data_IF_966625895548
#
_entry.id   IF_966625895548
#
_cell.length_a   1.000
_cell.length_b   1.000
_cell.length_c   1.000
_cell.angle_alpha   90.00
_cell.angle_beta   90.00
_cell.angle_gamma   90.00
#
_symmetry.space_group_name_H-M   'P 1'
#
loop_
_entity.id
_entity.type
_entity.pdbx_description
1 polymer ?
#
# COMPACT_ATOMS: atom_id res chain seq x y z
N UNK A 1 15.10 -14.80 -25.23
CA UNK A 1 14.14 -15.57 -25.58
C UNK A 1 14.52 -16.98 -25.02
N UNK A 2 14.03 -17.43 -24.17
CA UNK A 2 14.32 -19.23 -24.32
C UNK A 2 13.32 -19.39 -24.98
N UNK A 3 13.74 -20.89 -25.78
CA UNK A 3 13.03 -21.70 -25.98
C UNK A 3 12.61 -23.30 -25.09
N UNK A 4 11.51 -23.19 -24.80
CA UNK A 4 10.73 -23.89 -23.39
C UNK A 4 10.47 -25.00 -24.66
N UNK A 5 10.38 -26.31 -23.67
CA UNK A 5 9.35 -27.68 -24.24
C UNK A 5 8.43 -27.51 -24.08
N UNK A 6 7.57 -27.94 -25.00
CA UNK A 6 6.07 -28.37 -24.83
C UNK A 6 5.51 -29.30 -23.86
N UNK A 7 5.13 -29.23 -23.06
CA UNK A 7 5.18 -30.29 -22.15
C UNK A 7 3.35 -31.26 -22.53
N UNK A 8 3.11 -31.54 -23.40
CA UNK A 8 2.66 -31.63 -24.46
C UNK A 8 3.47 -32.64 -25.64
N UNK A 9 3.84 -31.99 -26.86
CA UNK A 9 4.89 -32.58 -27.73
C UNK A 9 6.16 -32.73 -27.89
N UNK A 10 6.87 -32.10 -27.03
CA UNK A 10 8.01 -32.26 -26.44
C UNK A 10 8.86 -31.04 -27.69
N UNK A 11 8.02 -30.37 -28.55
CA UNK A 11 8.54 -29.39 -28.99
C UNK A 11 9.12 -28.33 -28.67
N UNK A 12 10.31 -27.61 -28.79
CA UNK A 12 10.98 -26.41 -28.82
C UNK A 12 9.94 -25.54 -29.05
N UNK A 13 9.32 -24.25 -28.25
CA UNK A 13 8.51 -23.31 -28.55
C UNK A 13 8.71 -22.08 -27.90
N UNK A 14 8.89 -20.88 -28.05
CA UNK A 14 9.24 -20.04 -27.28
C UNK A 14 8.47 -19.93 -25.88
N UNK A 15 9.16 -19.42 -25.41
CA UNK A 15 8.44 -18.79 -23.67
C UNK A 15 7.25 -17.64 -23.98
N UNK A 16 7.36 -17.34 -24.74
CA UNK A 16 6.50 -16.06 -24.96
C UNK A 16 5.23 -16.76 -25.67
N UNK A 17 4.69 -17.75 -26.22
CA UNK A 17 3.83 -18.01 -26.92
C UNK A 17 2.92 -18.25 -26.26
N UNK A 18 1.80 -17.62 -26.66
CA UNK A 18 0.08 -18.29 -25.92
C UNK A 18 -0.32 -19.57 -25.90
N UNK A 19 0.20 -20.29 -27.13
CA UNK A 19 -0.11 -21.68 -27.09
C UNK A 19 1.07 -22.07 -28.58
N UNK A 20 1.00 -23.74 -28.10
CA UNK A 20 1.90 -24.34 -28.98
C UNK A 20 1.86 -24.34 -30.44
N UNK A 21 2.35 -23.77 -31.24
CA UNK A 21 1.99 -23.55 -32.69
C UNK A 21 1.83 -25.24 -33.45
N UNK A 22 2.78 -26.30 -32.69
CA UNK A 22 2.59 -27.86 -33.44
C UNK A 22 1.61 -28.82 -32.67
N UNK A 23 0.98 -28.38 -31.66
CA UNK A 23 -0.41 -29.15 -30.97
C UNK A 23 -1.38 -27.75 -30.28
N UNK A 24 -1.14 -26.98 -30.25
CA UNK A 24 -2.48 -25.93 -29.93
C UNK A 24 -2.69 -25.65 -28.65
N UNK A 25 -1.46 -26.83 -27.47
CA UNK A 25 -2.03 -26.46 -26.12
C UNK A 25 -1.79 -25.14 -25.83
N UNK A 26 -2.61 -24.41 -24.98
CA UNK A 26 -2.06 -23.27 -24.70
C UNK A 26 -0.89 -23.30 -23.13
N UNK A 27 0.18 -22.62 -23.55
CA UNK A 27 1.21 -22.20 -23.21
C UNK A 27 0.85 -21.47 -22.06
N UNK A 28 0.91 -21.53 -20.60
CA UNK A 28 0.92 -20.64 -19.51
C UNK A 28 1.90 -20.09 -19.07
N UNK A 29 1.62 -19.10 -19.56
CA UNK A 29 3.07 -17.36 -19.42
C UNK A 29 2.98 -17.82 -17.52
N UNK A 30 4.19 -18.47 -17.81
CA UNK A 30 5.10 -18.09 -15.87
C UNK A 30 5.41 -16.95 -15.51
N UNK A 31 3.99 -16.81 -14.59
CA UNK A 31 4.51 -15.53 -13.92
C UNK A 31 4.37 -13.97 -13.94
N UNK A 32 3.54 -13.74 -15.03
CA UNK A 32 3.17 -12.22 -14.35
C UNK A 32 2.14 -12.26 -13.22
N UNK A 33 3.73 -12.28 -12.00
CA UNK A 33 3.30 -11.93 -10.99
C UNK A 33 2.09 -10.65 -10.85
N UNK A 34 0.47 -10.84 -10.50
CA UNK A 34 -0.30 -10.20 -10.56
C UNK A 34 -0.10 -9.35 -8.90
N UNK A 35 1.01 -8.17 -9.23
CA UNK A 35 1.54 -7.12 -8.26
C UNK A 35 0.26 -6.42 -8.59
N UNK A 36 -0.65 -6.29 -7.36
CA UNK A 36 -1.41 -5.43 -6.84
C UNK A 36 -1.03 -4.16 -6.65
N UNK A 37 -0.67 -3.10 -7.86
CA UNK A 37 -0.61 -1.83 -7.54
C UNK A 37 -1.21 -0.98 -7.01
N UNK A 38 -0.81 -0.75 -5.28
CA UNK A 38 -1.80 -0.33 -4.64
C UNK A 38 -1.03 1.29 -4.70
N UNK A 39 -2.26 1.80 -5.22
CA UNK A 39 -1.97 3.15 -5.86
C UNK A 39 -1.43 4.14 -4.44
N UNK A 40 -1.30 3.59 -3.46
CA UNK A 40 -1.07 4.09 -2.25
C UNK A 40 0.43 3.94 -1.62
N UNK A 41 1.57 4.95 -1.70
CA UNK A 41 2.82 4.69 -0.83
C UNK A 41 2.70 4.47 0.68
N UNK A 42 3.68 3.81 0.98
CA UNK A 42 3.89 3.78 2.30
C UNK A 42 4.27 4.96 3.34
N UNK A 43 4.59 5.93 2.95
CA UNK A 43 4.30 6.99 3.58
C UNK A 43 3.28 7.89 3.92
N UNK A 44 2.23 7.81 3.01
CA UNK A 44 0.74 8.58 3.25
C UNK A 44 0.40 7.63 4.71
N UNK A 45 0.55 6.08 4.28
CA UNK A 45 -0.07 5.13 5.53
C UNK A 45 0.67 5.63 6.96
N UNK A 46 2.04 5.53 6.44
CA UNK A 46 2.51 5.80 7.95
C UNK A 46 2.13 7.17 8.52
N UNK A 47 1.86 8.22 8.19
CA UNK A 47 1.72 9.34 8.24
C UNK A 47 0.42 9.57 9.23
N UNK A 48 -0.70 8.87 8.01
CA UNK A 48 -2.12 8.65 8.93
C UNK A 48 -1.92 7.76 9.94
N UNK A 49 -0.96 6.59 10.02
CA UNK A 49 -1.14 5.76 11.17
C UNK A 49 -0.73 7.10 12.20
N UNK A 50 0.33 7.57 12.18
CA UNK A 50 1.21 8.39 13.18
C UNK A 50 0.03 9.42 13.52
N UNK A 51 -0.61 10.11 12.95
CA UNK A 51 -1.76 10.80 13.22
C UNK A 51 -2.79 10.73 14.01
N UNK A 52 -3.22 9.36 13.93
CA UNK A 52 -4.76 8.63 14.66
C UNK A 52 -3.77 7.89 16.09
N UNK A 53 -2.18 7.91 16.27
CA UNK A 53 -1.75 7.65 17.49
C UNK A 53 -2.42 8.25 18.39
N UNK A 54 -1.34 9.86 17.65
CA UNK A 54 -1.15 11.24 18.22
C UNK A 54 -2.89 11.44 19.10
N UNK A 55 -3.65 11.46 18.13
CA UNK A 55 -4.99 11.78 18.52
C UNK A 55 -5.71 10.77 19.50
N UNK A 56 -5.77 9.50 19.43
CA UNK A 56 -6.14 9.05 20.32
C UNK A 56 -5.29 9.23 21.82
N UNK A 57 -3.96 9.21 21.57
CA UNK A 57 -2.80 9.66 22.58
C UNK A 57 -3.45 11.08 23.50
N UNK A 58 -3.70 11.80 22.54
CA UNK A 58 -4.37 13.26 23.14
C UNK A 58 -5.80 13.28 23.83
N UNK A 59 -6.64 12.38 23.28
CA UNK A 59 -8.03 12.00 23.86
C UNK A 59 -7.52 10.92 25.04
N UNK A 60 -6.59 10.25 25.47
CA UNK A 60 -6.49 9.75 26.89
C UNK A 60 -5.81 10.48 28.14
N UNK A 61 -5.08 11.51 27.71
CA UNK A 61 -4.58 12.65 28.28
C UNK A 61 -6.10 13.80 28.86
N UNK A 62 -6.93 13.41 28.56
CA UNK A 62 -8.14 14.62 29.01
C UNK A 62 -8.15 13.90 30.03
N UNK A 63 -8.23 12.59 30.14
CA UNK A 63 -8.63 11.81 32.44
C UNK A 63 -7.99 12.19 33.04
N UNK A 64 -6.11 12.30 32.59
CA UNK A 64 -5.33 12.40 33.42
C UNK A 64 -4.79 13.71 34.36
N UNK A 65 -5.93 13.65 35.43
CA UNK A 65 -5.80 14.54 36.15
C UNK A 65 -4.95 14.96 37.36
N UNK A 66 -3.61 13.99 36.78
CA UNK A 66 -2.70 14.19 37.65
C UNK A 66 -1.41 14.78 36.96
N UNK A 67 -1.62 15.55 35.64
CA UNK A 67 -0.97 16.16 34.93
C UNK A 67 -1.59 17.83 35.20
N UNK A 68 -0.31 18.70 35.11
CA UNK A 68 -0.87 20.24 35.66
C UNK A 68 -1.25 20.75 34.14
N UNK A 69 -2.10 21.71 33.77
CA UNK A 69 -2.05 21.75 32.28
C UNK A 69 -2.50 20.80 31.29
N UNK A 70 -3.17 19.42 31.18
CA UNK A 70 -3.28 18.91 30.42
C UNK A 70 -4.47 18.43 29.32
N UNK A 71 -5.21 19.80 30.15
CA UNK A 71 -6.40 20.28 28.94
C UNK A 71 -6.16 20.86 27.89
N UNK A 72 -4.66 21.78 27.91
CA UNK A 72 -4.10 22.95 26.88
C UNK A 72 -3.51 21.70 26.08
N UNK A 73 -2.69 20.87 26.72
CA UNK A 73 -1.76 20.37 26.02
C UNK A 73 -2.37 18.96 24.89
N UNK A 74 -3.52 18.47 25.35
CA UNK A 74 -4.47 17.48 24.86
C UNK A 74 -5.19 18.10 23.92
N UNK A 75 -5.72 19.87 24.07
CA UNK A 75 -6.20 20.09 22.93
C UNK A 75 -5.48 20.42 22.15
N UNK A 76 -4.18 21.14 22.02
CA UNK A 76 -3.11 21.51 21.08
C UNK A 76 -2.54 20.25 20.23
N UNK A 77 -2.65 19.00 21.20
CA UNK A 77 -2.51 17.52 20.33
C UNK A 77 -3.05 17.36 19.24
N UNK A 78 -4.59 17.18 19.68
CA UNK A 78 -5.51 17.11 18.65
C UNK A 78 -5.73 18.08 17.78
N UNK A 79 -5.73 19.09 17.93
CA UNK A 79 -5.50 20.11 16.61
C UNK A 79 -4.39 19.66 15.84
N UNK A 80 -3.03 19.50 16.24
CA UNK A 80 -1.86 19.14 15.52
C UNK A 80 -2.38 17.76 14.63
N UNK A 81 -2.78 16.88 15.52
CA UNK A 81 -3.59 15.23 14.81
C UNK A 81 -4.37 15.25 13.81
N UNK A 82 -5.29 16.27 14.06
CA UNK A 82 -6.24 16.87 12.87
C UNK A 82 -5.47 17.80 11.26
N UNK A 83 -5.04 18.69 12.01
CA UNK A 83 -4.17 18.89 10.67
C UNK A 83 -3.13 18.44 10.11
N UNK A 84 -2.18 17.21 10.85
CA UNK A 84 -1.16 16.51 10.08
C UNK A 84 -2.48 15.02 9.45
N UNK A 85 -3.21 15.11 9.69
CA UNK A 85 -4.32 14.28 9.01
C UNK A 85 -4.90 15.15 7.65
N UNK A 86 -5.01 15.94 7.50
CA UNK A 86 -5.88 17.18 6.56
C UNK A 86 -4.36 17.44 5.31
N UNK A 87 -2.95 17.07 5.94
CA UNK A 87 -2.36 17.33 5.39
C UNK A 87 -1.52 15.71 4.73
N UNK A 88 -1.98 14.64 5.12
CA UNK A 88 -1.79 13.40 4.52
C UNK A 88 -2.99 12.88 3.67
N UNK A 89 -3.91 13.50 3.86
CA UNK A 89 -4.95 13.58 2.88
C UNK A 89 -4.38 14.30 1.66
N UNK A 90 -4.09 15.60 1.68
CA UNK A 90 -3.79 16.72 0.50
C UNK A 90 -2.72 15.76 -0.04
N UNK A 91 -1.01 15.21 0.52
CA UNK A 91 -0.53 14.74 0.15
C UNK A 91 -1.12 13.52 -0.79
N UNK A 92 -1.88 13.06 -0.78
CA UNK A 92 -1.96 11.82 -1.07
C UNK A 92 -2.83 11.76 -2.43
N UNK A 93 -3.35 13.17 -2.80
CA UNK A 93 -4.11 13.23 -3.66
C UNK A 93 -2.82 14.22 -4.89
N UNK A 94 -2.02 15.18 -4.33
CA UNK A 94 -1.12 15.21 -5.09
C UNK A 94 0.25 14.18 -5.87
N UNK A 95 0.36 13.29 -4.88
CA UNK A 95 1.56 12.36 -5.10
C UNK A 95 1.29 11.44 -5.67
N UNK A 96 -0.26 10.39 -5.39
CA UNK A 96 -0.43 9.22 -5.97
C UNK A 96 -1.74 9.25 -7.06
N UNK A 97 -1.98 10.21 -7.34
CA UNK A 97 -3.18 10.82 -8.65
C UNK A 97 -2.45 10.51 -9.81
#
# INVERSE_FOLDING_TARGET
MALVNCGECSSSVSDQASACPKCGNPMKKRGKHVVTTQKTGKDAKTLKLLSTVLIIGSFFMIFADSVPGHTNLAGIGLLIGVVMRIVAATMKWWKYD
#
